data_IF_974757426808
#
_entry.id   IF_974757426808
#
_cell.length_a   1.000
_cell.length_b   1.000
_cell.length_c   1.000
_cell.angle_alpha   90.00
_cell.angle_beta   90.00
_cell.angle_gamma   90.00
#
_symmetry.space_group_name_H-M   'P 1'
#
loop_
_entity.id
_entity.type
_entity.pdbx_description
1 polymer ?
#
# COMPACT_ATOMS: atom_id res chain seq x y z
N UNK A 1 22.44 -72.40 25.59
CA UNK A 1 22.84 -71.40 24.81
C UNK A 1 21.49 -70.54 24.38
N UNK A 2 21.74 -69.51 25.19
CA UNK A 2 20.12 -68.79 24.78
C UNK A 2 20.55 -67.34 24.11
N UNK A 3 19.48 -67.41 23.39
CA UNK A 3 19.18 -66.05 21.73
C UNK A 3 18.48 -64.87 22.92
N UNK A 4 19.33 -64.36 22.86
CA UNK A 4 19.28 -62.54 23.38
C UNK A 4 18.55 -61.82 22.00
N UNK A 5 17.02 -62.21 22.34
CA UNK A 5 16.21 -61.19 21.10
C UNK A 5 16.23 -60.10 21.78
N UNK A 6 16.44 -58.82 20.86
CA UNK A 6 16.00 -57.77 21.39
C UNK A 6 14.47 -57.21 21.12
N UNK A 7 14.08 -56.84 22.29
CA UNK A 7 12.28 -56.43 21.91
C UNK A 7 12.75 -55.31 20.90
N UNK A 8 12.24 -55.34 20.02
CA UNK A 8 11.38 -54.31 18.97
C UNK A 8 10.36 -53.86 19.45
N UNK A 9 10.78 -52.39 20.05
CA UNK A 9 9.78 -51.47 20.73
C UNK A 9 8.67 -50.87 19.02
N UNK A 10 7.37 -51.25 19.12
CA UNK A 10 6.88 -50.75 17.74
C UNK A 10 6.99 -49.21 17.93
N UNK A 11 7.65 -48.31 16.88
CA UNK A 11 7.86 -47.13 16.47
C UNK A 11 6.12 -46.99 16.60
N UNK A 12 5.48 -46.05 17.80
CA UNK A 12 4.49 -45.44 17.22
C UNK A 12 5.36 -44.24 16.48
N UNK A 13 4.98 -44.12 15.26
CA UNK A 13 4.73 -43.10 14.42
C UNK A 13 3.71 -42.38 14.63
N UNK A 14 3.69 -41.01 15.53
CA UNK A 14 3.48 -40.15 16.07
C UNK A 14 3.28 -39.41 14.47
N UNK A 15 2.18 -39.81 13.52
CA UNK A 15 1.30 -39.15 13.31
C UNK A 15 0.55 -37.79 13.31
N UNK A 16 1.24 -36.83 13.74
CA UNK A 16 0.78 -35.59 13.57
C UNK A 16 0.39 -35.09 12.18
N UNK A 17 -0.70 -35.37 12.21
CA UNK A 17 -1.54 -34.46 11.22
C UNK A 17 -1.05 -33.59 11.33
N UNK A 18 -0.47 -32.86 10.20
CA UNK A 18 -0.40 -31.81 9.70
C UNK A 18 -1.43 -31.27 8.52
N UNK A 19 -2.42 -31.11 9.59
CA UNK A 19 -3.48 -30.26 9.84
C UNK A 19 -2.79 -29.16 9.77
N UNK A 20 -2.59 -28.27 8.73
CA UNK A 20 -2.08 -27.32 8.53
C UNK A 20 -3.82 -26.02 9.52
N UNK A 21 -2.71 -25.77 11.02
CA UNK A 21 -3.27 -24.93 11.62
C UNK A 21 -3.05 -23.21 11.22
N UNK A 22 -3.80 -22.96 9.64
CA UNK A 22 -3.35 -21.94 9.65
C UNK A 22 -4.63 -21.18 10.42
N UNK A 23 -4.50 -20.15 10.75
CA UNK A 23 -5.19 -19.26 11.64
C UNK A 23 -6.43 -19.28 10.94
N UNK A 24 -7.55 -20.20 11.20
CA UNK A 24 -9.18 -19.89 11.23
C UNK A 24 -9.21 -18.79 10.94
N UNK A 25 -9.21 -17.85 10.54
CA UNK A 25 -9.97 -16.06 10.09
C UNK A 25 -11.20 -16.18 9.63
N UNK A 26 -12.04 -17.33 9.07
CA UNK A 26 -12.97 -17.18 8.97
C UNK A 26 -14.32 -16.61 9.35
N UNK A 27 -15.19 -15.78 9.67
CA UNK A 27 -16.34 -15.20 10.58
C UNK A 27 -15.54 -13.83 11.49
N UNK A 28 -14.25 -14.03 11.32
CA UNK A 28 -13.92 -12.97 12.52
C UNK A 28 -14.32 -11.25 11.54
N UNK A 29 -14.69 -10.19 12.65
CA UNK A 29 -14.77 -9.68 12.27
C UNK A 29 -13.34 -8.37 12.33
N UNK A 30 -13.09 -7.28 11.72
CA UNK A 30 -12.29 -6.85 11.32
C UNK A 30 -11.29 -6.01 12.44
N UNK A 31 -12.18 -5.80 13.64
CA UNK A 31 -12.06 -5.53 15.14
C UNK A 31 -11.22 -6.64 15.74
N UNK A 32 -11.66 -7.74 15.32
CA UNK A 32 -11.37 -8.74 16.42
C UNK A 32 -10.16 -9.27 15.74
N UNK A 33 -9.98 -9.15 14.00
CA UNK A 33 -8.47 -9.50 13.67
C UNK A 33 -7.64 -8.16 13.68
N UNK A 34 -7.46 -7.19 13.93
CA UNK A 34 -6.64 -6.63 14.46
C UNK A 34 -6.17 -6.75 15.55
N UNK A 35 -7.11 -6.98 16.71
CA UNK A 35 -7.04 -7.39 17.89
C UNK A 35 -6.03 -8.41 18.16
N UNK A 36 -6.19 -9.42 17.41
CA UNK A 36 -5.56 -10.55 17.21
C UNK A 36 -3.86 -10.59 16.75
N UNK A 37 -4.28 -9.63 16.19
CA UNK A 37 -2.29 -9.14 15.06
C UNK A 37 -2.33 -8.40 16.47
N UNK A 38 -2.18 -7.65 17.07
CA UNK A 38 -1.91 -7.00 18.69
C UNK A 38 -1.40 -7.90 19.59
N UNK A 39 -1.74 -9.04 19.77
CA UNK A 39 -2.01 -10.02 20.66
C UNK A 39 -0.30 -10.77 20.26
N UNK A 40 -0.22 -11.38 19.00
CA UNK A 40 0.79 -12.00 18.17
C UNK A 40 1.94 -10.83 18.40
N UNK A 41 1.67 -9.41 18.13
CA UNK A 41 2.36 -8.41 18.53
C UNK A 41 3.42 -8.15 19.37
N UNK A 42 2.15 -8.50 20.62
CA UNK A 42 2.83 -8.67 21.72
C UNK A 42 3.55 -10.09 22.51
N UNK A 43 3.51 -10.93 22.08
CA UNK A 43 3.62 -12.43 21.92
C UNK A 43 5.35 -12.25 21.01
N UNK A 44 5.64 -12.07 20.49
CA UNK A 44 6.88 -11.35 19.27
C UNK A 44 7.77 -10.37 20.06
N UNK A 45 7.08 -9.17 20.85
CA UNK A 45 8.35 -8.78 21.33
C UNK A 45 8.64 -9.37 22.86
N UNK A 46 7.86 -9.82 23.64
CA UNK A 46 8.51 -10.21 24.38
C UNK A 46 9.10 -11.80 24.51
N UNK A 47 8.96 -12.77 23.72
CA UNK A 47 9.71 -13.03 22.93
C UNK A 47 11.31 -12.66 22.44
N UNK A 48 11.06 -11.56 21.91
CA UNK A 48 12.19 -10.70 21.69
C UNK A 48 13.21 -10.08 22.75
N UNK A 49 12.40 -10.02 24.00
CA UNK A 49 13.23 -9.79 25.03
C UNK A 49 13.66 -10.75 26.01
N UNK A 50 13.07 -11.89 25.86
CA UNK A 50 14.06 -12.80 26.40
C UNK A 50 14.88 -13.25 25.48
N UNK A 51 15.35 -13.11 24.17
CA UNK A 51 16.37 -12.80 22.95
C UNK A 51 17.64 -11.85 23.42
N UNK A 52 17.24 -10.85 23.56
CA UNK A 52 18.08 -9.58 23.79
C UNK A 52 18.46 -9.77 25.27
N UNK A 53 18.20 -10.38 26.46
CA UNK A 53 18.43 -10.77 27.60
C UNK A 53 19.97 -11.64 27.07
N UNK A 54 19.86 -12.87 26.39
CA UNK A 54 20.73 -13.44 26.05
C UNK A 54 21.46 -13.00 25.20
N UNK A 55 21.71 -11.89 25.00
CA UNK A 55 22.68 -11.00 23.61
C UNK A 55 22.66 -12.07 22.03
N UNK A 56 21.28 -12.33 22.04
CA UNK A 56 21.34 -13.47 21.14
C UNK A 56 20.15 -13.09 19.72
N UNK A 57 20.80 -12.94 18.39
CA UNK A 57 19.42 -12.33 17.72
C UNK A 57 19.22 -13.51 16.51
N UNK A 58 18.14 -13.65 16.00
CA UNK A 58 17.90 -15.43 15.05
C UNK A 58 18.74 -15.69 13.64
N UNK A 59 20.31 -14.65 13.89
CA UNK A 59 21.26 -15.43 12.86
C UNK A 59 22.46 -15.61 13.72
N UNK A 60 22.40 -15.73 14.44
CA UNK A 60 23.73 -15.74 15.89
C UNK A 60 24.00 -17.39 15.84
N UNK A 61 25.22 -17.84 15.55
CA UNK A 61 26.08 -19.21 15.47
C UNK A 61 26.07 -19.56 17.12
N UNK A 62 25.43 -20.75 17.25
CA UNK A 62 24.70 -21.39 18.17
C UNK A 62 25.65 -22.63 18.24
N UNK A 63 26.64 -22.65 17.69
CA UNK A 63 27.77 -23.50 17.41
C UNK A 63 29.46 -23.03 17.31
N UNK A 64 30.06 -23.48 18.21
CA UNK A 64 31.74 -23.33 18.02
C UNK A 64 31.90 -23.55 16.82
N UNK A 65 33.32 -23.14 16.25
CA UNK A 65 33.79 -23.56 14.82
C UNK A 65 34.37 -24.96 14.70
N UNK A 66 34.31 -25.93 15.87
CA UNK A 66 34.81 -27.55 16.54
C UNK A 66 33.82 -27.84 15.70
N UNK A 67 32.47 -27.63 16.00
CA UNK A 67 31.46 -28.30 15.85
C UNK A 67 30.28 -28.63 17.12
N UNK A 68 30.89 -27.86 18.08
CA UNK A 68 30.23 -28.21 19.28
C UNK A 68 29.78 -27.48 19.92
N UNK A 69 28.53 -27.13 20.67
CA UNK A 69 27.62 -26.07 21.39
C UNK A 69 28.21 -25.24 22.39
N UNK A 70 27.53 -24.08 22.17
CA UNK A 70 28.69 -22.92 22.41
C UNK A 70 28.09 -22.67 24.12
N UNK A 71 29.44 -23.10 25.13
CA UNK A 71 28.67 -23.35 26.91
C UNK A 71 28.27 -21.76 27.24
N UNK A 72 28.71 -20.56 26.74
CA UNK A 72 28.09 -19.20 27.40
C UNK A 72 26.14 -19.29 26.99
N UNK A 73 25.99 -20.34 26.06
CA UNK A 73 24.64 -19.91 25.68
C UNK A 73 23.72 -21.03 26.21
N UNK A 74 22.72 -20.91 26.37
CA UNK A 74 21.73 -21.93 26.56
C UNK A 74 20.83 -21.98 25.38
N UNK A 75 21.60 -22.85 24.82
CA UNK A 75 21.41 -23.70 22.93
C UNK A 75 20.06 -23.55 22.57
N UNK A 76 19.38 -24.40 23.83
CA UNK A 76 18.04 -25.07 24.01
C UNK A 76 16.71 -24.46 23.72
N UNK A 77 17.07 -23.47 25.11
CA UNK A 77 16.30 -22.11 24.83
C UNK A 77 15.93 -21.44 23.64
N UNK A 78 17.36 -20.98 23.32
CA UNK A 78 17.20 -20.49 22.21
C UNK A 78 17.03 -20.51 20.93
N UNK A 79 17.06 -22.00 20.98
CA UNK A 79 16.72 -22.66 19.49
C UNK A 79 14.80 -22.65 19.58
N UNK A 80 14.24 -23.14 20.84
CA UNK A 80 12.77 -22.71 20.92
C UNK A 80 12.18 -22.09 20.75
N UNK A 81 13.27 -20.64 21.38
CA UNK A 81 12.81 -19.22 21.31
C UNK A 81 12.72 -18.55 20.33
N UNK A 82 13.79 -18.88 19.01
CA UNK A 82 13.34 -18.48 17.77
C UNK A 82 12.30 -19.41 16.77
N UNK A 83 12.21 -20.53 17.19
CA UNK A 83 10.89 -21.49 16.32
C UNK A 83 10.28 -20.73 16.93
N UNK A 84 9.15 -20.28 18.04
CA UNK A 84 8.45 -19.81 18.55
C UNK A 84 8.17 -18.46 17.46
N UNK A 85 9.10 -17.53 17.48
CA UNK A 85 8.91 -16.46 16.88
C UNK A 85 8.75 -16.81 15.63
N UNK A 86 9.67 -17.66 14.50
CA UNK A 86 9.75 -17.79 13.20
C UNK A 86 7.64 -17.83 13.03
N UNK A 87 7.24 -19.32 13.74
CA UNK A 87 5.77 -19.63 13.82
C UNK A 87 4.90 -18.03 14.20
N UNK A 88 5.05 -17.19 15.22
CA UNK A 88 4.11 -16.12 15.28
C UNK A 88 4.25 -15.08 14.08
N UNK A 89 5.80 -14.80 13.63
CA UNK A 89 6.05 -14.12 12.28
C UNK A 89 5.10 -14.80 10.91
N UNK A 90 5.10 -16.52 10.17
CA UNK A 90 4.43 -16.81 9.66
C UNK A 90 3.23 -16.38 9.83
N UNK A 91 2.38 -16.43 11.11
CA UNK A 91 0.85 -16.50 11.03
C UNK A 91 0.62 -15.04 11.10
N UNK A 92 1.20 -14.27 11.85
CA UNK A 92 1.21 -12.67 11.45
C UNK A 92 1.31 -12.00 9.48
N UNK A 93 2.05 -12.78 9.30
CA UNK A 93 1.91 -12.48 7.76
C UNK A 93 0.76 -13.10 7.00
N UNK A 94 0.16 -13.99 7.50
CA UNK A 94 -0.95 -14.91 7.20
C UNK A 94 -2.33 -13.88 7.32
N UNK A 95 -2.28 -13.51 8.88
CA UNK A 95 -3.30 -12.62 9.20
C UNK A 95 -2.98 -11.14 8.24
N UNK A 96 -2.28 -10.74 7.98
CA UNK A 96 -2.49 -9.47 7.61
C UNK A 96 -2.29 -9.35 5.83
N UNK A 97 -2.29 -11.24 5.43
CA UNK A 97 -3.16 -10.87 4.04
C UNK A 97 -4.87 -11.04 4.10
N UNK A 98 -5.37 -11.91 5.57
CA UNK A 98 -6.25 -11.50 5.40
C UNK A 98 -6.88 -10.49 5.54
N UNK A 99 -6.40 -9.52 6.44
CA UNK A 99 -6.99 -7.93 7.23
C UNK A 99 -7.08 -7.07 5.68
N UNK A 100 -5.63 -7.23 4.26
CA UNK A 100 -5.63 -6.82 3.22
C UNK A 100 -6.91 -7.02 2.66
N UNK A 101 -7.66 -8.35 2.47
CA UNK A 101 -8.14 -8.97 1.99
C UNK A 101 -10.02 -8.19 2.48
N UNK A 102 -10.38 -8.50 3.47
CA UNK A 102 -11.28 -7.46 4.22
C UNK A 102 -11.63 -5.69 4.32
N UNK A 103 -10.33 -5.88 3.63
CA UNK A 103 -10.22 -3.97 4.51
C UNK A 103 -10.87 -4.06 2.01
N UNK A 104 -10.09 -4.21 1.43
CA UNK A 104 -10.41 -4.12 -0.27
C UNK A 104 -12.27 -4.90 -0.48
N UNK A 105 -12.25 -5.55 0.50
CA UNK A 105 -13.86 -6.32 0.11
C UNK A 105 -14.41 -4.97 0.55
N UNK A 106 -14.56 -4.20 1.80
CA UNK A 106 -15.71 -3.10 2.20
C UNK A 106 -15.34 -2.24 1.61
N UNK A 107 -14.53 -1.64 0.86
CA UNK A 107 -14.15 -0.50 0.15
C UNK A 107 -14.71 -0.95 -1.25
N UNK A 108 -14.79 -2.30 -2.13
CA UNK A 108 -15.20 -2.71 -3.05
C UNK A 108 -16.49 -2.69 -3.07
N UNK A 109 -16.90 -2.96 -2.04
CA UNK A 109 -18.58 -2.95 -1.67
C UNK A 109 -19.31 -1.49 -1.68
N UNK A 110 -18.55 -0.71 -0.73
CA UNK A 110 -19.05 0.76 -1.02
C UNK A 110 -18.41 1.45 -1.86
N UNK A 111 -17.44 1.08 -2.71
CA UNK A 111 -17.74 1.44 -3.97
C UNK A 111 -19.33 1.16 -4.86
N UNK A 112 -19.74 0.12 -4.50
CA UNK A 112 -20.64 -0.65 -5.54
C UNK A 112 -22.10 -0.06 -5.47
N UNK A 113 -22.45 0.50 -3.18
CA UNK A 113 -23.02 1.20 -3.15
C UNK A 113 -23.40 2.58 -3.40
N UNK A 114 -22.41 2.96 -4.31
CA UNK A 114 -22.48 4.27 -4.92
C UNK A 114 -22.87 4.21 -5.99
N UNK A 115 -22.91 3.17 -6.63
CA UNK A 115 -23.41 3.05 -8.27
C UNK A 115 -25.08 2.41 -8.36
N UNK A 116 -25.71 2.46 -7.21
CA UNK A 116 -26.91 1.50 -6.62
C UNK A 116 -28.31 2.80 -6.64
N UNK A 117 -27.84 3.98 -6.73
CA UNK A 117 -28.99 4.97 -6.15
C UNK A 117 -29.09 5.53 -7.45
N UNK A 118 -28.80 5.35 -9.37
CA UNK A 118 -28.39 6.02 -10.36
C UNK A 118 -28.30 5.03 -11.47
N UNK A 119 -29.61 4.03 -11.00
CA UNK A 119 -29.53 2.42 -12.05
C UNK A 119 -31.30 2.56 -12.54
N UNK A 120 -30.93 4.07 -13.72
CA UNK A 120 -32.51 3.51 -14.22
C UNK A 120 -31.60 4.58 -15.86
N UNK A 121 -30.45 3.87 -15.98
CA UNK A 121 -29.82 4.31 -17.39
C UNK A 121 -29.02 2.89 -18.07
N UNK A 122 -30.21 1.99 -18.59
CA UNK A 122 -29.15 0.65 -19.58
C UNK A 122 -28.22 0.98 -20.46
N UNK A 123 -27.19 0.79 -20.51
CA UNK A 123 -26.04 0.85 -20.97
C UNK A 123 -26.00 -0.46 -22.14
N UNK A 124 -26.57 -0.67 -23.08
CA UNK A 124 -26.07 -1.14 -24.26
C UNK A 124 -24.88 -0.77 -24.94
N UNK A 125 -24.22 -2.05 -25.14
CA UNK A 125 -22.49 -1.81 -25.65
C UNK A 125 -22.93 -1.59 -27.49
N UNK A 126 -22.85 -0.13 -27.50
CA UNK A 126 -22.30 0.34 -28.87
C UNK A 126 -21.99 1.38 -29.00
N UNK A 127 -20.38 1.69 -29.69
CA UNK A 127 -19.61 2.26 -30.34
C UNK A 127 -20.42 3.47 -31.38
N UNK A 128 -20.22 4.68 -31.63
CA UNK A 128 -20.24 5.42 -32.74
C UNK A 128 -20.98 6.73 -32.72
N UNK A 129 -20.39 8.17 -32.46
CA UNK A 129 -20.91 8.78 -32.37
C UNK A 129 -22.02 9.93 -32.36
N UNK A 130 -21.74 11.66 -31.38
CA UNK A 130 -22.35 12.61 -31.73
C UNK A 130 -23.90 12.59 -30.57
N UNK A 131 -23.68 13.03 -29.51
CA UNK A 131 -24.19 14.49 -28.81
C UNK A 131 -24.30 15.16 -27.88
N UNK A 132 -23.15 16.33 -27.54
CA UNK A 132 -22.94 16.67 -26.09
C UNK A 132 -24.33 17.54 -25.02
N UNK A 133 -24.48 17.63 -24.68
CA UNK A 133 -25.40 19.24 -23.48
C UNK A 133 -25.87 18.68 -21.69
N UNK A 134 -26.03 17.58 -21.79
CA UNK A 134 -26.59 17.21 -20.23
C UNK A 134 -25.41 17.04 -19.11
N UNK A 135 -24.50 16.27 -19.34
CA UNK A 135 -23.17 15.28 -18.54
C UNK A 135 -22.41 16.36 -17.89
N UNK A 136 -22.45 17.34 -18.79
CA UNK A 136 -21.29 18.66 -18.18
C UNK A 136 -21.46 19.51 -17.08
N UNK A 137 -22.76 19.40 -16.42
CA UNK A 137 -23.08 20.37 -15.34
C UNK A 137 -22.64 20.16 -13.73
N UNK A 138 -22.90 18.22 -13.73
CA UNK A 138 -22.35 17.04 -12.68
C UNK A 138 -20.79 17.35 -12.28
N UNK A 139 -20.33 17.28 -13.91
CA UNK A 139 -19.00 16.99 -13.55
C UNK A 139 -18.28 18.55 -13.04
N UNK A 140 -18.62 19.70 -13.90
CA UNK A 140 -17.73 20.92 -13.19
C UNK A 140 -18.42 21.06 -12.29
N UNK A 141 -19.38 20.54 -11.37
CA UNK A 141 -19.27 20.20 -9.64
C UNK A 141 -18.63 19.91 -8.75
N UNK A 142 -18.00 19.23 -9.54
CA UNK A 142 -16.71 18.45 -8.54
C UNK A 142 -15.66 19.03 -9.31
N UNK A 143 -15.27 20.03 -9.71
CA UNK A 143 -13.91 20.76 -10.00
C UNK A 143 -13.66 21.70 -8.70
N UNK A 144 -12.62 21.24 -8.23
CA UNK A 144 -11.78 21.98 -6.82
C UNK A 144 -10.91 22.96 -7.13
N UNK A 145 -10.30 22.78 -8.24
CA UNK A 145 -9.41 24.25 -8.12
C UNK A 145 -9.33 24.53 -9.87
N UNK A 146 -8.52 25.85 -10.32
CA UNK A 146 -8.29 26.12 -11.24
C UNK A 146 -6.35 26.62 -11.80
N UNK A 147 -6.23 26.37 -12.59
CA UNK A 147 -4.92 26.49 -13.23
C UNK A 147 -4.85 28.23 -13.48
N UNK A 148 -4.29 29.23 -12.72
CA UNK A 148 -4.18 31.02 -13.42
C UNK A 148 -2.81 30.89 -13.47
N UNK A 149 -1.91 30.48 -13.58
CA UNK A 149 -0.67 30.74 -14.51
C UNK A 149 0.29 29.21 -14.50
N UNK A 150 0.94 29.57 -16.01
CA UNK A 150 2.14 28.10 -16.06
C UNK A 150 2.93 28.79 -16.55
N UNK A 151 4.16 28.10 -16.49
CA UNK A 151 5.53 28.64 -16.87
C UNK A 151 5.28 28.14 -17.72
N UNK A 152 6.49 28.43 -19.39
CA UNK A 152 7.15 27.69 -20.39
C UNK A 152 8.00 26.93 -19.92
N UNK A 153 8.15 25.62 -20.91
CA UNK A 153 9.23 24.46 -20.89
C UNK A 153 8.83 23.92 -18.98
N UNK A 154 7.84 24.05 -18.31
CA UNK A 154 7.77 23.21 -16.74
C UNK A 154 6.87 22.07 -17.44
N UNK A 155 6.61 21.06 -16.12
CA UNK A 155 6.36 20.42 -16.42
C UNK A 155 4.71 20.11 -16.83
N UNK A 156 4.33 20.83 -16.43
CA UNK A 156 3.05 21.04 -16.05
C UNK A 156 2.76 21.76 -18.17
N UNK A 157 3.25 22.42 -18.59
CA UNK A 157 3.37 23.17 -19.81
C UNK A 157 3.51 21.87 -21.00
N UNK A 158 4.62 20.99 -20.55
CA UNK A 158 4.72 19.60 -21.07
C UNK A 158 4.05 18.57 -21.21
N UNK A 159 3.06 18.72 -20.10
CA UNK A 159 1.66 17.88 -19.88
C UNK A 159 0.72 18.43 -20.81
N UNK A 160 0.45 19.53 -21.24
CA UNK A 160 -0.43 19.96 -21.84
C UNK A 160 -1.71 20.61 -20.99
N UNK A 161 -1.28 21.21 -20.03
CA UNK A 161 -1.79 22.00 -19.13
C UNK A 161 -1.98 23.19 -19.27
N UNK A 162 -2.94 24.19 -19.45
CA UNK A 162 -3.63 25.52 -20.01
C UNK A 162 -4.03 26.44 -18.82
N UNK A 163 -3.64 27.29 -19.37
CA UNK A 163 -4.29 28.88 -18.05
C UNK A 163 -6.16 28.87 -18.30
N UNK A 164 -6.67 28.35 -17.12
CA UNK A 164 -8.09 28.89 -17.00
C UNK A 164 -8.78 26.90 -17.07
N UNK A 165 -7.62 26.43 -16.86
CA UNK A 165 -8.26 24.74 -17.13
C UNK A 165 -8.85 24.79 -15.64
N UNK A 166 -9.90 23.87 -15.58
CA UNK A 166 -10.71 23.50 -13.81
C UNK A 166 -9.96 21.88 -13.73
N UNK A 167 -9.44 21.76 -12.46
CA UNK A 167 -9.18 20.52 -12.40
C UNK A 167 -9.97 19.99 -11.58
N UNK A 168 -10.89 18.59 -11.54
CA UNK A 168 -11.76 17.70 -11.48
C UNK A 168 -10.94 16.58 -10.17
N UNK A 169 -9.63 15.87 -10.84
CA UNK A 169 -9.31 15.12 -10.64
C UNK A 169 -7.70 15.30 -10.14
N UNK A 170 -6.77 14.95 -9.21
CA UNK A 170 -5.54 15.04 -9.53
C UNK A 170 -4.52 13.86 -8.51
N UNK A 171 -4.61 12.75 -9.57
CA UNK A 171 -3.83 11.58 -9.22
C UNK A 171 -4.68 11.04 -8.43
N UNK A 172 -5.02 10.65 -7.26
CA UNK A 172 -6.24 10.04 -6.36
C UNK A 172 -6.73 10.98 -5.52
N UNK A 173 -6.66 12.47 -5.15
CA UNK A 173 -6.95 13.54 -5.19
C UNK A 173 -8.55 14.22 -5.84
N UNK A 174 -9.37 13.66 -4.73
CA UNK A 174 -11.21 14.76 -5.34
C UNK A 174 -11.56 15.72 -4.39
N UNK A 175 -12.21 16.07 -5.12
CA UNK A 175 -13.22 17.48 -4.63
C UNK A 175 -13.61 17.12 -3.07
N UNK A 176 -13.63 15.86 -2.65
CA UNK A 176 -13.71 15.94 -0.93
C UNK A 176 -12.77 15.56 -0.08
N UNK A 177 -11.80 15.09 -0.58
CA UNK A 177 -9.68 14.99 -0.16
C UNK A 177 -8.95 15.88 -0.47
N UNK A 178 -9.14 17.29 -0.92
CA UNK A 178 -8.43 18.25 -1.50
C UNK A 178 -7.51 19.08 -0.39
N UNK A 179 -8.18 18.78 0.89
CA UNK A 179 -7.80 19.58 1.91
C UNK A 179 -7.31 20.80 1.76
N UNK A 180 -7.97 21.84 1.09
CA UNK A 180 -7.68 23.10 0.83
C UNK A 180 -6.31 23.41 -0.02
N UNK A 181 -6.15 22.11 -1.10
CA UNK A 181 -4.96 22.12 -1.97
C UNK A 181 -3.49 21.24 -1.68
N UNK A 182 -3.72 21.36 0.35
CA UNK A 182 -2.41 20.92 0.60
C UNK A 182 -2.00 19.02 0.38
N UNK A 183 -3.57 18.54 0.35
CA UNK A 183 -2.89 17.47 -0.84
C UNK A 183 -2.29 17.06 -1.67
N UNK A 184 -2.61 17.89 -2.38
CA UNK A 184 -1.82 18.24 -3.99
C UNK A 184 -0.04 18.17 -4.10
N UNK A 185 0.04 19.59 -3.00
CA UNK A 185 1.14 20.15 -2.63
C UNK A 185 2.37 18.22 -2.19
N UNK A 186 1.56 17.71 -1.07
CA UNK A 186 2.29 16.08 -0.16
C UNK A 186 2.30 15.30 -1.28
N UNK A 187 1.16 14.97 -2.49
CA UNK A 187 1.26 14.33 -3.51
C UNK A 187 2.47 15.03 -4.66
N UNK A 188 2.89 16.00 -5.05
CA UNK A 188 3.62 16.34 -6.04
C UNK A 188 5.23 15.98 -5.73
N UNK A 189 5.66 16.50 -4.11
CA UNK A 189 6.01 15.83 -3.31
C UNK A 189 6.51 14.61 -2.97
N UNK A 190 5.73 13.71 -3.21
CA UNK A 190 6.33 12.54 -2.74
C UNK A 190 6.27 11.74 -3.97
N UNK A 191 5.88 12.08 -5.51
CA UNK A 191 6.21 11.67 -6.76
C UNK A 191 7.44 12.33 -7.14
N UNK A 192 7.96 12.96 -6.50
CA UNK A 192 9.06 13.63 -7.07
C UNK A 192 10.74 12.53 -7.12
N UNK A 193 10.49 11.37 -5.74
CA UNK A 193 11.05 10.34 -5.94
C UNK A 193 13.00 10.74 -5.61
N UNK A 194 13.57 11.43 -4.49
CA UNK A 194 14.91 11.45 -4.06
C UNK A 194 14.77 11.23 -2.92
N UNK A 195 15.16 10.06 -2.37
CA UNK A 195 15.60 9.54 -0.55
C UNK A 195 15.98 10.36 0.13
N UNK A 196 15.94 11.20 0.67
CA UNK A 196 16.72 11.91 1.55
C UNK A 196 16.42 11.17 2.89
N UNK A 197 16.98 10.23 3.06
CA UNK A 197 16.73 9.38 4.39
C UNK A 197 17.41 10.14 5.28
N UNK A 198 17.00 10.94 6.17
CA UNK A 198 17.33 10.95 7.87
C UNK A 198 17.09 10.01 8.31
N UNK A 199 17.77 8.90 9.31
CA UNK A 199 17.81 8.45 10.22
C UNK A 199 18.03 7.14 10.59
N UNK A 200 17.79 6.00 9.23
CA UNK A 200 17.90 4.87 9.73
C UNK A 200 18.38 3.78 8.36
N UNK A 201 19.43 3.02 8.52
CA UNK A 201 19.46 2.08 7.08
C UNK A 201 18.33 0.71 6.89
N UNK A 202 17.48 1.58 6.30
CA UNK A 202 16.73 0.47 5.43
C UNK A 202 16.90 0.58 3.81
N UNK A 203 17.57 0.78 3.30
CA UNK A 203 17.87 0.71 1.59
C UNK A 203 16.58 -0.27 1.33
N UNK A 204 15.70 0.20 0.99
CA UNK A 204 14.33 0.00 -0.07
C UNK A 204 14.74 0.76 -1.26
N UNK A 205 15.44 0.26 -1.96
CA UNK A 205 15.30 0.95 -3.46
C UNK A 205 14.34 0.36 -3.94
N UNK A 206 13.01 1.03 -3.54
CA UNK A 206 11.99 1.10 -4.49
C UNK A 206 11.93 2.03 -5.80
N UNK A 207 12.21 1.86 -6.77
CA UNK A 207 12.15 2.18 -8.32
C UNK A 207 12.44 3.53 -8.09
N UNK A 208 13.87 4.18 -8.86
CA UNK A 208 13.89 5.03 -9.58
C UNK A 208 13.20 6.12 -11.14
N UNK A 209 11.70 5.78 -10.54
CA UNK A 209 11.12 6.21 -11.69
C UNK A 209 10.36 7.40 -11.18
N UNK A 210 10.66 8.49 -11.82
CA UNK A 210 9.46 9.79 -11.48
C UNK A 210 7.57 9.45 -11.65
N UNK A 211 7.45 9.04 -10.46
CA UNK A 211 5.48 8.41 -10.45
C UNK A 211 5.14 9.78 -11.48
N UNK A 212 4.26 9.43 -12.55
CA UNK A 212 3.55 10.11 -13.34
C UNK A 212 2.01 10.21 -12.37
N UNK A 213 1.57 10.82 -12.73
CA UNK A 213 0.44 12.01 -12.19
C UNK A 213 -0.62 12.21 -13.10
N UNK A 214 -1.46 11.18 -12.74
CA UNK A 214 -2.82 11.78 -13.87
C UNK A 214 -3.81 12.44 -13.29
N UNK A 215 -3.80 13.64 -14.27
CA UNK A 215 -4.60 14.46 -14.05
C UNK A 215 -6.28 15.17 -14.79
N UNK A 216 -6.94 15.13 -14.24
CA UNK A 216 -8.18 15.21 -15.13
C UNK A 216 -9.04 16.74 -15.37
N UNK A 217 -9.12 17.31 -15.91
CA UNK A 217 -8.81 18.94 -16.06
C UNK A 217 -10.24 19.12 -17.26
N UNK A 218 -11.30 19.97 -17.08
CA UNK A 218 -12.36 20.52 -17.99
C UNK A 218 -11.66 21.74 -18.33
N UNK A 219 -11.39 21.57 -19.50
CA UNK A 219 -11.23 22.28 -20.81
C UNK A 219 -12.49 23.13 -21.50
N UNK A 220 -12.52 24.92 -21.46
CA UNK A 220 -13.78 25.69 -22.09
C UNK A 220 -13.13 25.59 -23.68
N UNK A 221 -13.34 25.22 -24.70
CA UNK A 221 -12.70 25.44 -26.20
C UNK A 221 -13.68 26.89 -26.54
N UNK A 222 -13.25 27.62 -27.21
CA UNK A 222 -13.39 28.99 -28.55
C UNK A 222 -15.17 28.75 -28.47
N UNK A 223 -15.69 27.65 -28.66
CA UNK A 223 -16.96 27.28 -28.99
C UNK A 223 -18.27 27.03 -28.23
N UNK A 224 -17.60 27.15 -26.91
CA UNK A 224 -18.42 27.41 -25.86
C UNK A 224 -18.47 25.86 -24.80
N UNK A 225 -17.67 25.11 -26.07
CA UNK A 225 -18.20 23.36 -25.25
C UNK A 225 -17.15 23.16 -24.54
N UNK A 226 -17.36 22.77 -23.58
CA UNK A 226 -16.19 21.76 -22.38
C UNK A 226 -15.79 20.48 -22.83
N UNK A 227 -14.65 20.50 -22.54
CA UNK A 227 -13.78 19.11 -22.96
C UNK A 227 -12.90 18.34 -21.54
N UNK A 228 -13.82 17.36 -21.31
CA UNK A 228 -12.83 16.84 -20.18
C UNK A 228 -11.21 15.87 -20.72
N UNK A 229 -10.35 16.14 -20.40
CA UNK A 229 -8.93 15.63 -20.37
C UNK A 229 -8.27 15.33 -19.79
N UNK A 230 -7.63 14.13 -19.97
CA UNK A 230 -7.10 13.58 -18.92
C UNK A 230 -5.25 13.62 -18.98
N UNK A 231 -4.40 14.31 -18.44
CA UNK A 231 -2.96 14.67 -18.53
C UNK A 231 -2.43 13.78 -17.98
N UNK A 232 -0.92 13.71 -18.27
CA UNK A 232 -0.01 13.17 -17.57
C UNK A 232 0.53 14.02 -17.03
N UNK A 233 1.40 14.46 -15.38
CA UNK A 233 2.39 15.06 -15.07
C UNK A 233 3.32 14.34 -14.49
N UNK A 234 4.27 14.91 -14.77
CA UNK A 234 6.08 14.40 -14.39
C UNK A 234 6.35 15.47 -13.78
N UNK A 235 6.35 15.63 -11.64
CA UNK A 235 6.71 16.36 -11.42
C UNK A 235 8.52 16.38 -11.54
N UNK A 236 9.31 17.84 -11.27
CA UNK A 236 10.74 17.60 -11.55
C UNK A 236 10.99 18.80 -11.30
N UNK A 237 12.53 18.62 -10.37
CA UNK A 237 13.14 20.15 -10.71
C UNK A 237 14.27 20.44 -11.20
N UNK A 238 14.49 19.55 -12.48
CA UNK A 238 15.50 20.04 -12.99
C UNK A 238 15.25 21.10 -14.33
N UNK A 239 13.91 21.21 -14.94
CA UNK A 239 13.21 22.57 -15.64
C UNK A 239 13.46 23.77 -15.39
N UNK A 240 14.60 24.11 -14.19
CA UNK A 240 15.00 25.72 -14.41
C UNK A 240 13.99 26.74 -13.72
N UNK A 241 12.97 25.66 -12.92
CA UNK A 241 12.11 27.18 -12.47
C UNK A 241 11.67 26.76 -11.17
N UNK A 242 10.39 27.66 -10.19
CA UNK A 242 10.39 27.38 -8.63
C UNK A 242 9.07 26.48 -8.68
N UNK A 243 9.68 25.38 -7.76
CA UNK A 243 8.53 24.54 -7.62
C UNK A 243 9.17 23.26 -8.54
N UNK A 244 7.91 22.11 -8.42
CA UNK A 244 7.86 20.95 -9.12
C UNK A 244 6.95 20.57 -10.73
N UNK A 245 6.18 21.49 -10.93
CA UNK A 245 5.18 21.69 -11.55
C UNK A 245 5.51 23.11 -12.30
N UNK A 246 5.44 24.12 -11.84
CA UNK A 246 5.95 25.54 -12.66
C UNK A 246 4.23 26.08 -13.34
N UNK A 247 2.79 25.36 -12.48
CA UNK A 247 1.96 25.76 -12.13
C UNK A 247 1.00 26.39 -10.77
N UNK A 248 0.10 27.77 -11.17
CA UNK A 248 0.37 28.31 -10.10
C UNK A 248 -1.48 27.62 -10.03
N UNK A 249 -1.83 26.59 -9.09
CA UNK A 249 -2.90 26.25 -8.85
C UNK A 249 -3.72 27.38 -8.11
N UNK A 250 -5.37 27.49 -8.03
CA UNK A 250 -5.63 28.37 -7.09
C UNK A 250 -7.57 27.48 -6.74
N UNK A 251 -7.87 27.17 -5.94
CA UNK A 251 -9.04 26.82 -5.22
C UNK A 251 -10.48 27.55 -6.07
N UNK A 252 -10.87 26.48 -6.24
CA UNK A 252 -12.66 27.56 -6.86
C UNK A 252 -13.24 27.82 -5.99
#
# INVERSE_FOLDING_TARGET
MESIHVPTLPSECISNTVQGDGIKTDGFTFAQLQAKKMDMEAKLQALGSVMDSHKVNMKTPLITPDGFPRADLDVALIRTTRAKIIHIQNDLKCLMSVIERHIHAYFASKSQDDVTEDSDLNLDLKTTISSPSQTNKYTLDRCFAKVNSIVHNSPSAVAGLQIGDKISSFGHINFSNHDCLNQIKNLVQESEGVWAIKGYNLQIKTNSLQRLIHVQVMRELKCGQIQELTLSLTPSKSWGGRGLLGCHILPL
#
